data_IF_186125038725
#
_entry.id   IF_186125038725
#
_cell.length_a   1.000
_cell.length_b   1.000
_cell.length_c   1.000
_cell.angle_alpha   90.00
_cell.angle_beta   90.00
_cell.angle_gamma   90.00
#
_symmetry.space_group_name_H-M   'P 1'
#
loop_
_entity.id
_entity.type
_entity.pdbx_description
1 polymer ?
#
# COMPACT_ATOMS: atom_id res chain seq x y z
N UNK A 1 -1.51 -29.59 3.23
CA UNK A 1 -0.63 -28.55 3.80
C UNK A 1 -0.34 -27.57 2.64
N UNK A 2 -0.75 -26.66 2.98
CA UNK A 2 -0.70 -25.76 1.74
C UNK A 2 -0.72 -24.21 2.41
N UNK A 3 -1.12 -24.23 4.17
CA UNK A 3 -0.91 -23.00 4.89
C UNK A 3 0.10 -21.86 5.20
N UNK A 4 1.21 -22.88 5.54
CA UNK A 4 2.46 -22.48 5.18
C UNK A 4 2.69 -21.41 4.35
N UNK A 5 2.59 -22.47 2.83
CA UNK A 5 3.15 -21.59 1.66
C UNK A 5 2.55 -20.29 1.53
N UNK A 6 1.32 -19.97 1.82
CA UNK A 6 0.54 -18.54 2.03
C UNK A 6 0.96 -17.76 2.69
N UNK A 7 1.00 -18.16 3.89
CA UNK A 7 1.40 -17.15 5.09
C UNK A 7 3.03 -16.58 4.96
N UNK A 8 4.01 -17.38 3.93
CA UNK A 8 5.27 -17.30 4.07
C UNK A 8 5.30 -15.80 2.79
N UNK A 9 4.50 -16.06 1.48
CA UNK A 9 4.34 -15.36 0.25
C UNK A 9 3.38 -14.00 1.10
N UNK A 10 2.28 -13.99 2.39
CA UNK A 10 2.26 -12.65 2.25
C UNK A 10 2.93 -12.30 3.06
N UNK A 11 3.81 -12.94 4.10
CA UNK A 11 4.96 -12.24 4.91
C UNK A 11 5.74 -11.20 3.89
N UNK A 12 6.32 -12.25 3.34
CA UNK A 12 7.11 -11.60 2.09
C UNK A 12 6.71 -10.11 1.24
N UNK A 13 5.76 -10.47 0.60
CA UNK A 13 4.84 -9.45 0.05
C UNK A 13 4.61 -8.15 1.52
N UNK A 14 4.68 -8.39 2.09
CA UNK A 14 4.16 -7.38 3.55
C UNK A 14 5.51 -6.40 3.19
N UNK A 15 6.77 -7.53 3.57
CA UNK A 15 7.69 -6.98 4.04
C UNK A 15 8.11 -6.07 2.59
N UNK A 16 7.90 -6.28 1.12
CA UNK A 16 8.13 -5.65 0.04
C UNK A 16 7.49 -4.28 -0.12
N UNK A 17 6.63 -4.40 0.37
CA UNK A 17 5.47 -3.26 0.45
C UNK A 17 6.13 -2.22 1.96
N UNK A 18 6.26 -2.83 2.80
CA UNK A 18 6.79 -2.14 3.56
C UNK A 18 8.39 -1.24 3.50
N UNK A 19 9.00 -2.01 2.96
CA UNK A 19 9.97 -1.48 1.89
C UNK A 19 9.97 -0.19 1.24
N UNK A 20 8.67 -0.81 0.37
CA UNK A 20 8.47 0.58 -0.84
C UNK A 20 7.82 1.97 0.27
N UNK A 21 7.27 1.60 1.27
CA UNK A 21 6.48 2.75 2.09
C UNK A 21 7.53 3.36 2.95
N UNK A 22 8.79 2.73 3.33
CA UNK A 22 9.97 3.25 3.97
C UNK A 22 10.83 4.25 2.91
N UNK A 23 11.33 3.83 1.56
CA UNK A 23 11.29 4.36 0.49
C UNK A 23 11.12 5.77 0.23
N UNK A 24 9.26 6.36 0.24
CA UNK A 24 8.67 6.77 -0.07
C UNK A 24 8.81 8.32 0.92
N UNK A 25 8.63 7.57 2.21
CA UNK A 25 8.74 8.52 3.58
C UNK A 25 10.15 8.89 3.39
N UNK A 26 11.38 8.26 3.36
CA UNK A 26 12.44 8.92 3.11
C UNK A 26 12.93 9.54 1.95
N UNK A 27 11.84 9.64 0.71
CA UNK A 27 12.17 10.32 -0.54
C UNK A 27 11.16 12.00 0.25
N UNK A 28 10.26 11.79 0.65
CA UNK A 28 9.48 12.96 1.34
C UNK A 28 10.45 13.77 2.46
N UNK A 29 11.07 12.48 3.46
CA UNK A 29 11.94 13.51 4.18
C UNK A 29 12.55 14.48 3.46
N UNK A 30 13.62 13.49 2.84
CA UNK A 30 15.01 14.55 1.52
C UNK A 30 14.32 15.96 1.29
N UNK A 31 12.93 15.87 0.54
CA UNK A 31 12.39 16.59 -0.02
C UNK A 31 11.03 17.67 1.03
N UNK A 32 11.80 17.54 1.97
CA UNK A 32 11.05 18.30 3.41
C UNK A 32 11.11 19.58 3.24
N UNK A 33 12.32 20.03 2.50
CA UNK A 33 12.80 21.14 3.06
C UNK A 33 12.92 21.84 1.12
N UNK A 34 12.03 21.53 0.45
CA UNK A 34 11.77 21.77 -0.89
C UNK A 34 10.63 22.62 -1.31
N UNK A 35 10.75 23.85 -1.55
CA UNK A 35 9.44 25.00 -1.76
C UNK A 35 8.50 24.09 -2.94
N UNK A 36 6.96 23.71 -2.67
CA UNK A 36 5.87 23.57 -3.51
C UNK A 36 6.18 22.22 -3.71
N UNK A 37 7.00 20.93 -2.88
CA UNK A 37 6.97 19.70 -2.86
C UNK A 37 5.73 19.08 -1.97
N UNK A 38 4.90 17.99 -3.56
CA UNK A 38 4.00 17.22 -2.92
C UNK A 38 3.84 16.22 -2.21
N UNK A 39 3.61 15.47 -0.52
CA UNK A 39 4.47 14.77 -0.33
C UNK A 39 3.04 13.38 -0.65
N UNK A 40 4.14 12.57 -1.05
CA UNK A 40 3.33 10.70 -1.45
C UNK A 40 3.34 10.11 -0.40
N UNK A 41 2.10 8.90 -0.54
CA UNK A 41 1.95 8.42 0.18
C UNK A 41 1.66 6.60 -0.10
N UNK A 42 1.23 6.12 0.29
CA UNK A 42 1.24 4.27 0.38
C UNK A 42 0.49 3.99 0.58
N UNK A 43 -1.15 3.33 0.50
CA UNK A 43 -1.77 2.64 1.13
C UNK A 43 -2.11 1.06 0.12
N UNK A 44 -1.92 -0.11 1.01
CA UNK A 44 -1.75 -1.26 0.97
C UNK A 44 -2.63 -2.17 1.91
N UNK A 45 -2.91 -1.81 3.05
CA UNK A 45 -2.87 -2.29 4.40
C UNK A 45 -4.60 -3.25 3.85
N UNK A 46 -5.53 -2.13 3.18
CA UNK A 46 -6.71 -2.86 2.71
C UNK A 46 -6.68 -3.92 1.75
N UNK A 47 -5.80 -3.40 0.64
CA UNK A 47 -5.82 -4.64 -0.43
C UNK A 47 -5.21 -5.63 -0.05
N UNK A 48 -3.98 -5.54 1.13
CA UNK A 48 -3.59 -6.77 1.69
C UNK A 48 -4.28 -7.66 2.62
N UNK A 49 -5.18 -7.05 3.49
CA UNK A 49 -5.90 -7.74 4.32
C UNK A 49 -7.17 -8.35 3.70
N UNK A 50 -7.57 -7.91 2.07
CA UNK A 50 -8.46 -8.34 1.42
C UNK A 50 -8.01 -9.89 1.03
N UNK A 51 -6.67 -9.51 0.32
CA UNK A 51 -5.99 -10.73 -0.41
C UNK A 51 -5.62 -11.87 0.79
N UNK A 52 -5.40 -10.91 1.96
CA UNK A 52 -5.26 -12.50 3.39
C UNK A 52 -7.04 -13.34 3.84
N UNK A 53 -7.30 -12.27 3.69
CA UNK A 53 -9.11 -13.06 4.10
C UNK A 53 -9.36 -14.12 3.80
N UNK A 54 -9.44 -15.22 4.51
CA UNK A 54 -9.97 -16.57 4.14
C UNK A 54 -11.54 -16.73 4.05
N UNK A 55 -11.79 -15.82 4.49
CA UNK A 55 -13.67 -15.56 4.74
C UNK A 55 -14.01 -15.04 2.96
N UNK A 56 -14.06 -15.76 1.55
CA UNK A 56 -14.67 -15.81 0.95
C UNK A 56 -15.66 -17.28 0.53
N UNK A 57 -16.59 -17.00 1.31
CA UNK A 57 -18.08 -18.23 0.52
C UNK A 57 -17.43 -18.11 -0.74
N UNK A 58 -17.22 -20.15 -1.52
CA UNK A 58 -16.96 -19.63 -2.92
C UNK A 58 -17.98 -18.92 -3.70
N UNK A 59 -17.75 -18.00 -4.26
CA UNK A 59 -18.65 -18.04 -5.47
C UNK A 59 -18.14 -18.13 -6.79
N UNK A 60 -19.50 -18.63 -7.09
CA UNK A 60 -19.18 -19.46 -8.41
C UNK A 60 -18.78 -18.78 -9.59
N UNK A 61 -18.26 -19.33 -10.25
CA UNK A 61 -17.54 -18.55 -11.71
C UNK A 61 -18.42 -18.90 -12.49
N UNK A 62 -19.41 -18.24 -13.02
CA UNK A 62 -20.26 -18.72 -14.21
C UNK A 62 -19.70 -18.10 -15.47
N UNK A 63 -18.94 -17.21 -16.13
CA UNK A 63 -18.17 -17.29 -16.85
C UNK A 63 -17.06 -16.77 -16.73
N UNK A 64 -16.37 -17.11 -17.93
CA UNK A 64 -14.48 -17.42 -17.98
C UNK A 64 -13.70 -16.29 -17.58
N UNK A 65 -14.34 -15.04 -17.93
CA UNK A 65 -13.93 -13.56 -17.80
C UNK A 65 -14.15 -13.02 -16.50
N UNK A 66 -14.84 -14.01 -15.54
CA UNK A 66 -14.83 -13.42 -14.16
C UNK A 66 -13.70 -13.52 -13.41
N UNK A 67 -13.51 -12.75 -12.36
CA UNK A 67 -12.54 -12.63 -11.83
C UNK A 67 -12.65 -13.43 -10.48
N UNK A 68 -11.94 -14.28 -9.82
CA UNK A 68 -11.50 -15.48 -9.19
C UNK A 68 -11.81 -14.56 -7.51
N UNK A 69 -13.00 -14.87 -7.24
CA UNK A 69 -13.09 -14.65 -5.57
C UNK A 69 -11.88 -15.21 -4.96
N UNK A 70 -10.83 -14.46 -4.19
CA UNK A 70 -9.73 -15.14 -3.58
C UNK A 70 -8.42 -14.31 -4.36
N UNK A 71 -8.22 -13.08 -3.46
CA UNK A 71 -7.54 -12.01 -3.82
C UNK A 71 -6.19 -13.26 -3.87
N UNK A 72 -5.31 -13.00 -5.41
CA UNK A 72 -3.74 -13.71 -4.80
C UNK A 72 -2.88 -12.98 -4.26
N UNK A 73 -2.18 -13.15 -3.31
CA UNK A 73 -1.23 -12.33 -2.18
C UNK A 73 -0.52 -11.30 -2.59
N UNK A 74 0.24 -12.03 -4.16
CA UNK A 74 1.05 -11.50 -5.10
C UNK A 74 0.82 -10.45 -6.17
N UNK A 75 -0.38 -10.28 -6.59
CA UNK A 75 -1.28 -9.72 -7.27
C UNK A 75 -2.01 -8.61 -6.18
N UNK A 76 -1.41 -7.94 -5.01
CA UNK A 76 -1.67 -6.89 -4.16
C UNK A 76 -0.82 -5.87 -4.20
N UNK A 77 -1.32 -4.74 -5.24
CA UNK A 77 -0.36 -3.29 -6.18
C UNK A 77 -0.73 -2.32 -4.92
N UNK A 78 -0.02 -1.73 -4.18
CA UNK A 78 0.64 -0.53 -3.24
C UNK A 78 -0.29 0.40 -4.45
N UNK A 79 -1.19 1.01 -3.96
CA UNK A 79 -1.96 2.36 -4.37
C UNK A 79 -1.13 3.96 -3.92
N UNK A 80 -0.14 4.53 -4.56
CA UNK A 80 0.61 5.82 -4.34
C UNK A 80 -0.49 6.49 -4.74
N UNK A 81 -0.66 7.47 -4.09
CA UNK A 81 -1.24 8.86 -3.78
C UNK A 81 -0.40 10.13 -3.76
N UNK A 82 -1.28 10.97 -4.09
CA UNK A 82 -0.41 12.37 -3.18
C UNK A 82 -1.41 12.62 -2.03
N UNK A 83 -0.78 12.49 -0.81
CA UNK A 83 -1.56 12.93 0.36
C UNK A 83 -2.10 14.84 -0.11
N UNK A 84 -3.40 15.24 -0.21
CA UNK A 84 -3.57 16.46 -0.60
C UNK A 84 -4.36 17.18 0.93
N UNK A 85 -3.94 16.56 1.82
CA UNK A 85 -4.36 16.80 3.56
C UNK A 85 -3.29 17.46 4.55
N UNK A 86 -2.36 17.09 4.00
CA UNK A 86 -1.41 17.69 4.55
C UNK A 86 -1.21 19.83 4.49
N UNK A 87 -0.85 19.78 5.88
CA UNK A 87 -1.08 21.26 6.37
C UNK A 87 0.16 21.78 5.19
N UNK A 88 -0.61 22.53 4.08
CA UNK A 88 0.44 23.98 3.54
C UNK A 88 1.22 24.74 4.23
N UNK A 89 2.21 24.49 4.45
CA UNK A 89 3.30 25.63 5.24
C UNK A 89 3.88 26.78 3.91
N UNK A 90 3.38 27.83 4.94
CA UNK A 90 3.65 28.97 3.68
C UNK A 90 4.26 29.05 2.84
N UNK A 91 5.33 28.19 2.81
CA UNK A 91 6.42 27.31 1.07
C UNK A 91 5.66 26.82 0.51
N UNK A 92 4.51 26.84 0.37
CA UNK A 92 3.74 25.78 -0.80
C UNK A 92 4.19 24.39 0.27
N UNK A 93 4.76 23.81 1.20
CA UNK A 93 5.04 22.64 1.17
C UNK A 93 4.24 21.78 2.00
N UNK A 94 3.64 20.48 1.52
CA UNK A 94 2.60 19.93 2.00
C UNK A 94 3.33 18.73 2.69
N UNK A 95 4.58 18.76 3.12
CA UNK A 95 5.65 17.64 3.71
C UNK A 95 5.72 18.36 5.28
N UNK A 96 5.27 17.13 6.15
CA UNK A 96 5.16 17.24 7.46
C UNK A 96 6.17 16.20 7.97
N UNK A 97 7.18 16.46 8.69
CA UNK A 97 8.14 15.68 8.85
C UNK A 97 7.91 15.03 10.26
N UNK A 98 6.72 15.57 11.30
CA UNK A 98 6.74 15.41 12.70
C UNK A 98 5.23 14.25 12.11
N UNK A 99 4.65 14.22 10.86
CA UNK A 99 3.71 13.35 10.44
C UNK A 99 4.46 12.15 9.85
N UNK A 100 5.24 12.27 9.16
CA UNK A 100 5.82 10.98 8.30
C UNK A 100 7.14 10.36 9.30
N UNK A 101 7.65 10.64 10.49
CA UNK A 101 7.99 10.00 11.55
C UNK A 101 7.61 8.92 12.21
#
# INVERSE_FOLDING_TARGET
MKVFDRTVEALAKTLDLRTQKQAIISSNIANAETPGYQAQTIDFEDSLARALSLDEAPLDRTDAAHMTAGGEVNSVVAEIYNNPNNVVREDGNTMNRDEEM
#
